data_IF_555311385098
#
_entry.id   IF_555311385098
#
_cell.length_a   1.000
_cell.length_b   1.000
_cell.length_c   1.000
_cell.angle_alpha   90.00
_cell.angle_beta   90.00
_cell.angle_gamma   90.00
#
_symmetry.space_group_name_H-M   'P 1'
#
loop_
_entity.id
_entity.type
_entity.pdbx_description
1 polymer ?
#
# COMPACT_ATOMS: atom_id res chain seq x y z
N UNK A 1 -7.82 31.93 -60.40
CA UNK A 1 -7.58 32.75 -59.51
C UNK A 1 -8.64 32.97 -58.49
N UNK A 2 -7.96 33.77 -57.15
CA UNK A 2 -6.91 34.22 -56.51
C UNK A 2 -7.51 34.84 -55.31
N UNK A 3 -6.92 34.46 -54.42
CA UNK A 3 -6.85 35.22 -52.63
C UNK A 3 -8.16 35.64 -52.56
N UNK A 4 -8.44 35.43 -51.09
CA UNK A 4 -7.37 36.14 -49.93
C UNK A 4 -7.73 35.37 -48.54
N UNK A 5 -6.58 35.45 -47.58
CA UNK A 5 -6.82 35.32 -46.13
C UNK A 5 -7.01 36.69 -45.59
N UNK A 6 -7.34 36.57 -44.30
CA UNK A 6 -6.35 37.72 -43.70
C UNK A 6 -5.80 36.55 -42.45
N UNK A 7 -4.62 37.83 -42.19
CA UNK A 7 -3.44 37.59 -41.44
C UNK A 7 -3.53 37.73 -40.02
N UNK A 8 -3.33 36.96 -39.03
CA UNK A 8 -3.28 38.10 -37.81
C UNK A 8 -1.48 38.09 -37.75
N UNK A 9 -0.65 38.75 -37.32
CA UNK A 9 0.79 38.54 -36.59
C UNK A 9 0.41 39.46 -35.58
N UNK A 10 1.95 39.74 -35.01
CA UNK A 10 2.04 39.85 -33.46
C UNK A 10 2.42 41.30 -32.84
N UNK A 11 1.97 41.40 -31.82
CA UNK A 11 2.26 42.70 -31.37
C UNK A 11 3.79 42.56 -29.60
N UNK A 12 4.77 43.05 -29.68
CA UNK A 12 5.88 42.83 -29.46
C UNK A 12 6.08 42.88 -27.76
N UNK A 13 7.31 42.54 -27.09
CA UNK A 13 8.08 42.43 -25.54
C UNK A 13 7.94 44.23 -25.75
N UNK A 14 8.17 44.97 -24.17
CA UNK A 14 8.93 44.77 -22.66
C UNK A 14 9.14 46.15 -22.37
N UNK A 15 9.61 46.19 -21.51
CA UNK A 15 10.76 45.57 -20.55
C UNK A 15 10.06 46.23 -18.96
N UNK A 16 10.75 44.85 -17.76
CA UNK A 16 11.53 44.99 -16.56
C UNK A 16 11.34 45.72 -15.56
N UNK A 17 10.92 45.70 -14.39
CA UNK A 17 11.78 46.27 -13.25
C UNK A 17 12.08 44.94 -12.47
N UNK A 18 12.90 45.16 -11.79
CA UNK A 18 13.71 44.64 -10.50
C UNK A 18 13.58 44.08 -8.85
N UNK A 19 13.91 43.25 -8.56
CA UNK A 19 14.51 43.36 -6.61
C UNK A 19 12.85 42.30 -6.37
N UNK A 20 13.82 41.49 -5.50
CA UNK A 20 14.62 41.09 -4.46
C UNK A 20 14.61 39.42 -3.95
N UNK A 21 15.59 39.20 -4.19
CA UNK A 21 16.13 37.63 -3.71
C UNK A 21 16.84 38.21 -1.99
N UNK A 22 16.62 37.43 -0.94
CA UNK A 22 16.95 37.04 0.19
C UNK A 22 16.95 36.11 0.72
N UNK A 23 18.12 35.08 0.27
CA UNK A 23 19.38 35.25 1.20
C UNK A 23 18.86 34.05 2.14
N UNK A 24 19.43 32.79 2.45
CA UNK A 24 19.46 32.22 3.47
C UNK A 24 20.70 32.78 4.25
N UNK A 25 20.65 32.79 5.88
CA UNK A 25 21.76 33.63 6.53
C UNK A 25 21.40 32.21 7.81
N UNK A 26 22.49 31.48 7.88
CA UNK A 26 23.42 30.83 8.87
C UNK A 26 23.60 31.88 9.90
N UNK A 27 23.46 31.71 10.94
CA UNK A 27 24.31 32.74 12.23
C UNK A 27 24.41 31.65 13.63
N UNK A 28 25.66 31.40 14.56
CA UNK A 28 26.68 30.75 15.26
C UNK A 28 25.87 31.69 16.27
N UNK A 29 26.09 30.97 17.64
CA UNK A 29 26.44 30.82 18.71
C UNK A 29 27.48 32.25 18.99
N UNK A 30 27.08 32.77 20.20
CA UNK A 30 27.41 33.23 20.93
C UNK A 30 27.23 33.70 22.29
N UNK A 31 27.27 33.10 23.28
CA UNK A 31 27.02 33.65 24.90
C UNK A 31 27.30 34.90 25.40
N UNK A 32 26.66 35.88 25.81
CA UNK A 32 27.29 36.83 27.27
C UNK A 32 25.88 37.44 27.98
N UNK A 33 26.40 37.15 28.95
CA UNK A 33 25.51 37.91 30.57
C UNK A 33 25.77 39.47 30.18
N UNK A 34 24.46 39.76 31.04
CA UNK A 34 24.13 40.81 31.12
C UNK A 34 22.72 41.03 32.19
N UNK A 35 22.93 41.31 33.39
CA UNK A 35 21.78 41.67 34.29
C UNK A 35 21.21 43.26 33.76
N UNK A 36 20.23 43.91 33.97
CA UNK A 36 19.64 44.71 33.92
C UNK A 36 17.95 44.63 33.97
N UNK A 37 17.14 44.99 35.42
CA UNK A 37 15.38 45.07 35.24
C UNK A 37 15.73 46.35 35.17
N UNK A 38 14.11 47.16 34.63
CA UNK A 38 13.48 47.41 35.43
C UNK A 38 11.83 46.83 35.38
N UNK A 39 10.92 47.43 36.77
CA UNK A 39 9.58 47.02 37.00
C UNK A 39 8.44 47.38 35.69
N UNK A 40 7.52 47.02 35.25
CA UNK A 40 6.50 47.65 35.27
C UNK A 40 5.51 46.60 34.91
N UNK A 41 4.75 46.62 35.81
CA UNK A 41 3.52 45.69 36.09
C UNK A 41 2.16 45.82 34.86
N UNK A 42 1.93 44.69 35.07
CA UNK A 42 0.99 44.08 34.06
C UNK A 42 -0.01 42.57 34.40
N UNK A 43 -1.02 42.28 35.27
CA UNK A 43 -1.00 40.96 35.34
C UNK A 43 -1.78 40.42 34.55
N UNK A 44 -1.21 39.42 33.72
CA UNK A 44 -2.09 38.75 32.66
C UNK A 44 -2.34 37.05 33.47
N UNK A 45 -3.32 36.97 33.90
CA UNK A 45 -3.38 35.79 34.57
C UNK A 45 -3.82 34.85 33.59
N UNK A 46 -2.66 33.72 33.48
CA UNK A 46 -2.53 32.54 33.13
C UNK A 46 -2.38 31.45 33.62
N UNK A 47 -3.12 30.94 34.42
CA UNK A 47 -3.13 30.22 35.22
C UNK A 47 -2.53 28.59 35.08
N UNK A 48 -0.96 28.67 35.24
CA UNK A 48 -0.32 27.76 35.46
C UNK A 48 -1.13 26.55 36.60
N UNK A 49 -1.44 25.69 36.10
CA UNK A 49 -1.81 24.80 37.54
C UNK A 49 -0.28 24.24 37.87
N UNK A 50 0.33 24.61 38.55
CA UNK A 50 1.38 23.90 39.40
C UNK A 50 0.80 22.99 39.99
N UNK A 51 1.02 21.43 39.46
CA UNK A 51 0.49 20.82 40.77
C UNK A 51 1.64 20.44 42.22
N UNK A 52 1.43 21.19 42.84
CA UNK A 52 1.98 20.92 43.97
C UNK A 52 1.28 19.82 44.84
N UNK A 53 1.76 18.81 44.79
CA UNK A 53 1.19 17.06 45.39
C UNK A 53 1.70 17.31 47.18
N UNK A 54 0.42 18.31 47.55
CA UNK A 54 0.37 18.29 48.92
C UNK A 54 -0.39 17.10 49.54
N UNK A 55 0.17 16.39 50.12
CA UNK A 55 -1.09 14.76 49.87
C UNK A 55 -1.76 14.81 51.24
N UNK A 56 -3.17 14.92 50.08
CA UNK A 56 -4.40 14.55 50.81
C UNK A 56 -3.79 12.61 50.91
N UNK A 57 -3.89 12.04 51.54
CA UNK A 57 -3.76 10.40 51.80
C UNK A 57 -5.32 10.28 51.95
N UNK A 58 -5.82 8.97 51.82
CA UNK A 58 -7.14 8.74 51.89
C UNK A 58 -8.02 8.33 50.94
N UNK A 59 -7.90 7.46 50.46
CA UNK A 59 -9.41 6.60 50.04
C UNK A 59 -9.78 7.21 48.21
N UNK A 60 -10.55 5.93 47.99
CA UNK A 60 -11.06 6.11 46.19
C UNK A 60 -11.42 7.34 46.07
N UNK A 61 -10.36 7.60 44.50
CA UNK A 61 -10.93 8.60 43.99
C UNK A 61 -11.48 8.64 42.65
N UNK A 62 -13.02 9.38 42.78
CA UNK A 62 -14.12 9.00 41.85
C UNK A 62 -14.06 10.44 41.56
N UNK A 63 -13.88 10.44 39.58
CA UNK A 63 -13.82 11.49 39.06
C UNK A 63 -15.04 11.41 38.45
N UNK A 64 -15.45 13.02 38.39
CA UNK A 64 -17.02 12.92 38.05
C UNK A 64 -16.52 13.54 36.23
N UNK A 65 -17.74 13.17 35.32
CA UNK A 65 -17.59 13.99 34.07
C UNK A 65 -17.34 15.15 33.88
N UNK A 66 -17.82 15.88 35.06
CA UNK A 66 -17.43 17.25 34.51
C UNK A 66 -15.94 18.30 35.20
N UNK A 67 -15.47 16.93 35.55
CA UNK A 67 -13.90 17.28 35.68
C UNK A 67 -13.74 17.29 37.44
N UNK A 68 -14.74 17.33 38.34
CA UNK A 68 -14.43 17.63 39.73
C UNK A 68 -13.48 15.90 40.18
N UNK A 69 -13.09 15.99 41.33
CA UNK A 69 -12.34 14.33 42.07
C UNK A 69 -13.14 14.78 43.16
N UNK A 70 -13.76 13.58 43.93
CA UNK A 70 -13.85 13.27 45.10
C UNK A 70 -13.32 12.39 45.85
N UNK A 71 -12.90 12.47 46.92
CA UNK A 71 -11.84 11.24 47.63
C UNK A 71 -13.15 10.57 48.88
N UNK A 72 -13.21 9.18 48.41
CA UNK A 72 -14.05 8.47 49.54
C UNK A 72 -14.03 7.54 49.48
N UNK A 73 -14.30 6.16 50.12
CA UNK A 73 -14.40 4.76 49.75
C UNK A 73 -15.58 4.37 49.11
N UNK A 74 -15.63 4.18 47.94
CA UNK A 74 -17.24 3.44 47.95
C UNK A 74 -17.51 2.00 48.79
N UNK A 75 -18.65 2.45 48.93
CA UNK A 75 -19.41 1.78 49.98
C UNK A 75 -20.53 0.69 49.17
N UNK A 76 -20.71 0.74 48.12
CA UNK A 76 -21.64 -0.49 47.25
C UNK A 76 -20.65 -0.76 45.82
N UNK A 77 -19.69 -1.28 45.95
CA UNK A 77 -18.65 -2.16 44.74
C UNK A 77 -19.45 -3.21 44.42
N UNK A 78 -20.26 -3.88 44.78
CA UNK A 78 -20.84 -5.10 44.75
C UNK A 78 -22.27 -4.85 43.89
N UNK A 79 -22.64 -3.55 43.38
CA UNK A 79 -23.92 -3.32 42.42
C UNK A 79 -23.20 -2.69 41.30
N UNK A 80 -22.51 -2.83 40.32
CA UNK A 80 -22.30 -1.52 39.50
C UNK A 80 -23.16 -1.63 38.92
N UNK A 81 -24.57 -1.81 38.12
CA UNK A 81 -25.62 -1.23 37.64
C UNK A 81 -26.63 -0.83 38.93
N UNK A 82 -25.92 -0.38 39.78
CA UNK A 82 -26.68 0.87 40.52
C UNK A 82 -27.06 2.21 40.14
N UNK A 83 -28.25 2.61 40.02
CA UNK A 83 -28.34 3.93 39.67
C UNK A 83 -27.91 5.37 41.09
N UNK A 84 -26.95 4.94 41.66
CA UNK A 84 -26.46 5.91 42.53
C UNK A 84 -25.01 5.01 42.93
N UNK A 85 -23.85 5.79 42.87
CA UNK A 85 -22.66 5.60 43.24
C UNK A 85 -22.94 6.36 44.88
N UNK A 86 -22.23 5.06 46.09
CA UNK A 86 -22.30 6.21 47.69
C UNK A 86 -20.89 5.78 47.73
N UNK A 87 -20.62 6.86 48.25
CA UNK A 87 -18.90 7.51 48.42
C UNK A 87 -18.75 8.06 50.13
N UNK A 88 -18.17 7.27 51.08
CA UNK A 88 -18.05 7.40 52.19
C UNK A 88 -17.06 8.28 51.93
N UNK A 89 -16.86 9.67 53.03
CA UNK A 89 -16.13 10.81 52.96
C UNK A 89 -15.50 10.75 54.35
N UNK A 90 -14.28 11.05 54.35
CA UNK A 90 -13.70 10.74 55.90
C UNK A 90 -13.70 11.81 56.38
N UNK A 91 -14.60 11.52 57.84
CA UNK A 91 -15.28 12.08 58.57
C UNK A 91 -16.84 11.39 58.87
N UNK A 92 -17.31 10.23 57.84
CA UNK A 92 -18.17 9.45 58.61
C UNK A 92 -19.59 10.00 57.61
N UNK A 93 -19.52 11.19 56.87
CA UNK A 93 -20.52 11.77 55.73
C UNK A 93 -20.55 10.74 54.60
N UNK A 94 -21.73 10.62 53.90
CA UNK A 94 -21.90 9.52 52.86
C UNK A 94 -22.31 10.52 51.80
N UNK A 95 -21.79 10.39 50.66
CA UNK A 95 -22.11 11.23 49.77
C UNK A 95 -22.87 10.42 48.35
N UNK A 96 -23.89 10.41 47.91
CA UNK A 96 -24.77 9.69 47.03
C UNK A 96 -24.51 10.45 45.36
N UNK A 97 -23.93 10.07 44.59
CA UNK A 97 -23.76 10.70 43.10
C UNK A 97 -24.42 9.65 42.37
N UNK A 98 -24.98 10.27 41.17
CA UNK A 98 -25.94 9.33 40.46
C UNK A 98 -24.90 9.09 39.53
N UNK A 99 -25.14 7.24 39.05
CA UNK A 99 -24.08 6.59 38.35
C UNK A 99 -23.18 7.33 37.00
N UNK A 100 -24.58 8.29 36.36
CA UNK A 100 -24.10 8.88 35.01
C UNK A 100 -23.24 10.03 35.43
N UNK A 101 -23.47 10.25 36.31
CA UNK A 101 -22.67 11.85 36.80
C UNK A 101 -21.00 11.46 37.08
N UNK A 102 -20.92 10.10 37.47
CA UNK A 102 -19.76 8.96 37.82
C UNK A 102 -18.50 8.72 36.90
N UNK A 103 -17.97 9.37 35.87
CA UNK A 103 -16.86 8.94 35.14
C UNK A 103 -16.28 7.79 35.29
N UNK A 104 -15.44 7.54 36.19
CA UNK A 104 -14.55 6.59 36.44
C UNK A 104 -14.80 6.65 38.40
N UNK A 105 -14.56 5.32 39.34
CA UNK A 105 -14.28 5.14 40.50
C UNK A 105 -12.64 4.43 40.14
N UNK A 106 -11.84 5.21 41.01
CA UNK A 106 -10.63 4.35 41.15
C UNK A 106 -10.31 3.70 42.49
N UNK A 107 -10.46 2.57 43.20
CA UNK A 107 -10.37 2.07 44.58
C UNK A 107 -9.23 2.12 44.62
N UNK A 108 -8.70 2.29 45.84
CA UNK A 108 -7.17 2.05 45.97
C UNK A 108 -7.50 0.37 47.46
N UNK A 109 -6.37 0.02 46.66
CA UNK A 109 -6.16 -1.27 47.60
C UNK A 109 -5.38 -0.85 49.06
N UNK A 110 -5.71 -2.37 49.69
CA UNK A 110 -5.23 -2.00 51.36
C UNK A 110 -3.67 -2.12 51.12
N UNK A 111 -3.28 -2.45 49.89
CA UNK A 111 -1.27 -1.97 50.17
C UNK A 111 -1.16 -0.95 49.47
N UNK A 112 -2.53 -0.21 48.91
CA UNK A 112 -2.11 1.15 48.29
C UNK A 112 -1.93 2.04 49.78
N UNK A 113 -2.90 1.27 50.80
CA UNK A 113 -2.88 2.36 52.03
C UNK A 113 -2.01 2.35 52.56
N UNK A 114 -1.46 1.07 52.85
CA UNK A 114 -0.09 0.18 53.97
C UNK A 114 1.34 1.33 53.11
N UNK A 115 1.07 1.40 51.90
CA UNK A 115 2.21 2.15 50.95
C UNK A 115 1.84 3.89 51.18
N UNK A 116 1.38 4.04 51.46
CA UNK A 116 0.78 5.18 51.66
C UNK A 116 1.56 5.32 53.22
N UNK A 117 0.89 4.79 54.32
CA UNK A 117 1.45 5.51 55.74
C UNK A 117 3.51 4.88 55.92
N UNK A 118 3.66 4.17 55.03
CA UNK A 118 5.41 3.75 54.97
C UNK A 118 5.91 5.28 53.88
N UNK A 119 5.41 5.16 52.81
CA UNK A 119 5.84 6.75 51.95
C UNK A 119 6.00 7.73 53.59
N UNK A 120 4.89 7.80 54.32
CA UNK A 120 5.13 9.49 55.21
C UNK A 120 6.44 8.94 56.26
N UNK A 121 6.52 8.05 56.52
CA UNK A 121 6.93 7.55 57.32
C UNK A 121 9.11 7.32 56.94
N UNK A 122 8.93 7.08 55.61
CA UNK A 122 10.05 6.83 55.12
C UNK A 122 11.34 7.73 55.35
N UNK A 123 12.58 7.68 55.84
CA UNK A 123 13.56 8.33 55.40
C UNK A 123 13.94 9.08 54.24
N UNK A 124 14.54 10.14 53.86
CA UNK A 124 15.36 10.75 52.98
C UNK A 124 16.40 10.14 52.50
N UNK A 125 16.44 8.75 52.85
CA UNK A 125 18.09 8.13 52.70
C UNK A 125 18.02 6.60 51.60
N UNK A 126 19.09 6.83 50.72
CA UNK A 126 19.11 5.31 50.33
C UNK A 126 18.89 4.29 50.74
N UNK A 127 18.81 3.86 52.13
CA UNK A 127 18.78 2.63 52.70
C UNK A 127 17.23 2.79 53.33
N UNK A 128 16.25 3.82 53.35
CA UNK A 128 15.01 4.35 54.05
C UNK A 128 14.22 4.01 52.16
N UNK A 129 14.78 4.23 51.21
CA UNK A 129 13.84 4.38 49.97
C UNK A 129 14.24 2.65 49.47
N UNK A 130 15.30 2.32 49.93
CA UNK A 130 15.46 0.74 49.22
C UNK A 130 14.47 -0.47 50.20
N UNK A 131 14.16 -0.31 51.64
CA UNK A 131 13.45 -1.14 52.16
C UNK A 131 12.13 -1.14 51.53
N UNK A 132 11.77 0.43 51.47
CA UNK A 132 9.93 0.47 50.78
C UNK A 132 9.92 -0.18 49.63
N UNK A 133 11.15 0.31 48.65
CA UNK A 133 11.00 -0.53 47.27
C UNK A 133 11.12 -1.63 47.46
N UNK A 134 11.90 -2.55 47.99
CA UNK A 134 11.92 -4.21 48.20
C UNK A 134 10.55 -4.36 49.07
N UNK A 135 10.22 -3.57 50.08
CA UNK A 135 8.50 -3.87 50.12
C UNK A 135 7.26 -3.98 49.23
N UNK A 136 7.37 -2.98 48.27
CA UNK A 136 7.04 -2.82 46.98
C UNK A 136 6.40 -3.48 45.87
N UNK A 137 7.88 -3.94 45.88
CA UNK A 137 8.77 -5.59 45.04
C UNK A 137 7.52 -6.48 45.94
N UNK A 138 7.42 -7.36 46.91
CA UNK A 138 7.02 -8.04 47.27
C UNK A 138 5.42 -7.95 47.31
N UNK A 139 4.85 -6.65 47.03
CA UNK A 139 3.39 -6.63 47.13
C UNK A 139 2.68 -6.42 45.90
N UNK A 140 3.70 -6.45 44.76
CA UNK A 140 3.64 -6.37 43.53
C UNK A 140 3.14 -4.79 42.74
N UNK A 141 3.21 -3.27 43.79
CA UNK A 141 3.46 -2.29 43.76
C UNK A 141 4.64 -1.54 42.80
N UNK A 142 4.25 -1.57 41.18
CA UNK A 142 5.43 -1.70 40.80
C UNK A 142 5.83 -0.48 40.18
N UNK A 143 4.80 0.74 40.51
CA UNK A 143 4.66 2.19 39.95
C UNK A 143 5.64 2.80 41.00
N UNK A 144 4.95 2.61 42.54
CA UNK A 144 5.63 2.73 43.59
C UNK A 144 6.86 2.63 44.08
N UNK A 145 7.32 1.03 43.78
CA UNK A 145 8.85 0.92 43.69
C UNK A 145 9.31 1.68 42.47
N UNK A 146 9.01 1.98 41.53
CA UNK A 146 9.91 2.58 40.88
C UNK A 146 10.06 4.29 41.37
N UNK A 147 9.44 4.66 41.75
CA UNK A 147 9.55 6.25 42.27
C UNK A 147 10.46 6.23 43.56
N UNK A 148 10.80 5.33 44.13
CA UNK A 148 11.85 4.84 45.35
C UNK A 148 13.22 4.68 44.90
N UNK A 149 13.37 3.86 43.79
CA UNK A 149 14.31 3.26 43.24
C UNK A 149 15.13 4.79 42.50
N UNK A 150 13.93 5.71 41.59
CA UNK A 150 14.78 6.54 40.82
C UNK A 150 14.89 8.27 41.80
N UNK A 151 14.34 8.01 43.27
CA UNK A 151 15.12 8.80 44.15
C UNK A 151 15.97 8.09 44.90
N UNK A 152 16.56 7.01 45.02
CA UNK A 152 17.76 6.46 45.24
C UNK A 152 18.99 6.70 44.27
N UNK A 153 18.42 6.68 43.30
CA UNK A 153 19.82 6.91 42.04
C UNK A 153 19.97 8.70 42.21
N UNK A 154 19.05 9.32 42.44
CA UNK A 154 18.92 10.99 43.09
C UNK A 154 20.03 11.52 44.10
N UNK A 155 19.86 10.16 44.91
CA UNK A 155 20.90 10.44 46.41
C UNK A 155 22.45 10.25 45.99
N UNK A 156 22.37 8.51 45.43
CA UNK A 156 23.56 7.78 45.44
C UNK A 156 23.36 7.35 43.81
N UNK A 157 24.47 8.19 43.04
CA UNK A 157 24.30 7.71 41.02
C UNK A 157 24.26 6.54 40.90
N UNK A 158 25.58 6.19 42.01
CA UNK A 158 26.47 5.13 41.46
C UNK A 158 25.77 3.57 41.82
N UNK A 159 24.78 3.53 42.34
CA UNK A 159 23.61 2.73 43.27
C UNK A 159 23.83 1.33 42.50
N UNK A 160 24.27 0.27 42.11
CA UNK A 160 24.24 -0.59 40.90
C UNK A 160 23.17 -1.51 40.93
N UNK A 161 22.26 -1.93 42.07
CA UNK A 161 21.17 -2.45 42.24
C UNK A 161 20.01 -1.80 41.83
N UNK A 162 19.92 -0.71 41.68
CA UNK A 162 18.71 -0.01 41.68
C UNK A 162 18.50 0.18 40.14
N UNK A 163 19.85 0.57 39.70
CA UNK A 163 19.74 1.09 38.04
C UNK A 163 19.77 -0.04 37.47
N UNK A 164 19.89 -1.59 38.34
CA UNK A 164 19.60 -2.94 37.56
C UNK A 164 18.44 -3.31 37.40
N UNK A 165 17.64 -2.88 38.39
CA UNK A 165 16.14 -2.95 38.90
C UNK A 165 15.29 -2.01 37.70
N UNK A 166 16.06 -0.87 37.98
CA UNK A 166 15.57 -0.15 36.76
C UNK A 166 15.25 0.12 35.26
N UNK A 167 16.15 -1.36 35.03
CA UNK A 167 16.39 -1.76 33.72
C UNK A 167 18.03 -0.98 33.03
N UNK A 168 18.60 -0.25 34.01
CA UNK A 168 20.05 0.34 33.01
C UNK A 168 20.91 -1.17 33.08
N UNK A 169 22.03 -1.25 32.13
CA UNK A 169 23.08 -2.04 31.60
C UNK A 169 24.53 -0.99 31.83
N UNK A 170 25.12 -1.65 32.43
CA UNK A 170 27.24 -1.41 32.17
C UNK A 170 26.92 -1.29 30.77
N UNK A 171 27.55 -0.61 30.08
CA UNK A 171 27.95 -0.59 28.76
C UNK A 171 28.80 0.14 28.88
N UNK A 172 30.17 -0.06 28.18
CA UNK A 172 31.35 0.76 27.90
C UNK A 172 31.74 2.05 29.02
N UNK A 173 31.65 1.48 30.28
CA UNK A 173 31.35 2.29 31.82
C UNK A 173 30.25 3.61 31.81
N UNK A 174 29.47 3.61 31.32
CA UNK A 174 28.30 3.86 31.45
C UNK A 174 26.96 3.53 31.69
N UNK A 175 26.02 3.44 32.47
CA UNK A 175 24.96 3.16 32.34
C UNK A 175 24.13 3.83 31.77
N UNK A 176 23.73 2.61 31.03
CA UNK A 176 22.17 2.72 29.97
C UNK A 176 21.30 2.13 29.66
N UNK A 177 20.01 2.94 29.59
CA UNK A 177 18.91 1.87 29.46
C UNK A 177 19.25 1.03 27.76
N UNK A 178 18.44 0.05 28.04
CA UNK A 178 18.31 -0.61 26.21
C UNK A 178 17.60 -0.09 25.83
N UNK A 179 16.40 1.21 25.77
CA UNK A 179 16.64 2.44 24.95
C UNK A 179 17.60 3.35 24.87
N UNK A 180 18.40 3.74 25.34
CA UNK A 180 19.65 4.36 24.97
C UNK A 180 20.44 3.94 24.56
N UNK A 181 20.68 2.38 24.74
CA UNK A 181 22.01 1.25 24.08
C UNK A 181 21.76 1.44 23.01
N UNK A 182 20.89 1.45 22.50
CA UNK A 182 19.78 0.98 20.97
C UNK A 182 20.09 2.70 20.11
N UNK A 183 19.20 3.57 21.06
CA UNK A 183 19.50 4.76 19.95
C UNK A 183 20.89 5.36 19.92
N UNK A 184 21.68 4.91 20.60
CA UNK A 184 23.00 4.97 20.48
C UNK A 184 24.05 4.09 19.05
N UNK A 185 23.42 2.98 18.70
CA UNK A 185 23.20 2.24 17.76
C UNK A 185 22.56 2.92 16.50
N UNK A 186 21.99 4.13 16.58
CA UNK A 186 21.09 4.64 15.61
C UNK A 186 19.50 3.90 15.11
N UNK A 187 18.89 3.51 16.53
CA UNK A 187 17.72 2.10 16.33
C UNK A 187 17.09 2.98 17.01
N UNK A 188 15.69 3.06 16.84
CA UNK A 188 14.43 3.82 17.19
C UNK A 188 13.48 2.49 17.87
N UNK A 189 12.60 2.46 18.77
CA UNK A 189 11.56 1.48 18.97
C UNK A 189 10.55 2.08 18.04
N UNK A 190 10.06 1.12 17.08
CA UNK A 190 9.21 1.73 16.25
C UNK A 190 8.41 0.28 16.16
N UNK A 191 6.35 0.29 17.00
CA UNK A 191 5.84 -0.76 16.72
C UNK A 191 6.08 -2.51 17.27
N UNK A 192 6.97 -2.09 18.44
CA UNK A 192 7.46 -2.49 19.38
C UNK A 192 9.38 -3.42 19.26
N UNK A 193 9.57 -3.05 18.05
CA UNK A 193 10.94 -3.45 17.49
C UNK A 193 11.55 -2.07 17.28
N UNK A 194 13.14 -2.54 17.85
CA UNK A 194 14.06 -1.05 17.61
C UNK A 194 14.41 -1.55 15.77
N UNK A 195 14.42 -0.46 15.24
CA UNK A 195 14.66 -0.40 14.10
C UNK A 195 15.58 1.26 13.49
N UNK A 196 16.12 1.36 12.03
CA UNK A 196 16.99 2.21 11.99
C UNK A 196 15.71 3.04 11.51
N UNK A 197 16.31 4.50 11.65
CA UNK A 197 15.53 5.69 10.95
C UNK A 197 14.71 5.46 9.68
N UNK A 198 15.73 5.06 8.70
CA UNK A 198 15.48 4.62 7.28
C UNK A 198 14.08 3.55 6.93
N UNK A 199 14.32 2.63 8.45
CA UNK A 199 13.66 1.21 8.02
C UNK A 199 12.31 1.80 8.47
N UNK A 200 12.08 2.36 9.64
CA UNK A 200 11.08 3.46 9.79
C UNK A 200 10.37 3.95 8.52
N UNK A 201 10.77 5.11 8.31
CA UNK A 201 10.35 5.98 6.98
C UNK A 201 10.30 5.04 5.96
N UNK A 202 10.66 3.95 5.31
CA UNK A 202 10.57 3.20 4.30
C UNK A 202 8.73 2.25 4.57
N UNK A 203 8.55 1.48 5.85
CA UNK A 203 7.46 1.68 6.36
C UNK A 203 6.19 2.67 6.15
N UNK A 204 6.68 3.53 6.60
CA UNK A 204 5.72 4.61 7.00
C UNK A 204 5.13 4.77 5.82
N UNK A 205 6.18 4.88 4.65
CA UNK A 205 6.05 5.27 3.20
C UNK A 205 4.79 4.23 2.90
N UNK A 206 5.24 2.86 2.70
CA UNK A 206 4.79 1.81 2.49
C UNK A 206 2.98 1.76 2.90
N UNK A 207 2.86 2.59 4.53
CA UNK A 207 1.68 2.84 4.64
C UNK A 207 0.55 3.27 4.79
N UNK A 208 1.04 5.04 4.42
CA UNK A 208 0.79 5.89 3.31
C UNK A 208 0.15 5.16 2.44
N UNK A 209 0.94 4.89 1.09
CA UNK A 209 0.29 4.12 0.32
C UNK A 209 -0.51 3.43 0.01
N UNK A 210 0.07 2.38 0.96
CA UNK A 210 -1.84 1.18 1.13
C UNK A 210 -2.86 2.05 1.89
N UNK A 211 -2.85 3.13 2.40
CA UNK A 211 -3.80 3.88 2.91
C UNK A 211 -4.43 4.60 1.68
N UNK A 212 -3.58 5.28 0.89
CA UNK A 212 -3.69 6.04 -0.46
C UNK A 212 -4.89 5.09 -1.26
N UNK A 213 -4.04 3.89 -1.56
CA UNK A 213 -4.72 2.67 -2.58
C UNK A 213 -5.66 2.02 -1.83
N UNK A 214 -5.90 1.71 -0.61
CA UNK A 214 -7.45 1.80 -0.14
C UNK A 214 -8.55 2.59 -0.11
N UNK A 215 -8.03 4.13 -0.28
CA UNK A 215 -9.14 5.53 -0.10
C UNK A 215 -9.45 5.37 -1.94
N UNK A 216 -8.29 4.96 -2.76
CA UNK A 216 -8.73 5.02 -4.18
C UNK A 216 -9.63 3.59 -4.41
N UNK A 217 -9.16 2.29 -3.84
CA UNK A 217 -10.80 1.38 -3.97
C UNK A 217 -11.97 1.72 -3.49
N UNK A 218 -12.27 2.47 -2.03
CA UNK A 218 -13.58 2.97 -1.67
C UNK A 218 -14.05 3.87 -2.67
N UNK A 219 -13.38 4.96 -3.15
CA UNK A 219 -14.13 5.77 -4.23
C UNK A 219 -13.95 5.12 -5.42
N UNK A 220 -13.50 4.38 -5.94
CA UNK A 220 -13.71 4.01 -7.64
C UNK A 220 -14.90 3.12 -7.23
N UNK A 221 -15.13 2.09 -6.62
CA UNK A 221 -16.45 1.49 -5.36
C UNK A 221 -17.61 2.05 -5.70
N UNK A 222 -17.62 3.41 -4.69
CA UNK A 222 -18.30 4.61 -4.77
C UNK A 222 -19.28 5.03 -5.59
N UNK A 223 -18.18 5.66 -6.75
CA UNK A 223 -18.00 6.25 -7.75
C UNK A 223 -19.09 5.00 -8.91
N UNK A 224 -18.40 3.79 -9.16
CA UNK A 224 -19.27 2.51 -9.62
C UNK A 224 -20.92 2.61 -9.03
N UNK A 225 -21.06 2.44 -8.02
CA UNK A 225 -21.92 2.69 -7.18
C UNK A 225 -23.39 3.40 -7.63
N UNK A 226 -22.63 4.74 -7.78
CA UNK A 226 -23.06 6.07 -8.56
C UNK A 226 -23.79 5.76 -9.95
N UNK A 227 -22.82 5.51 -10.88
CA UNK A 227 -23.08 4.79 -12.14
C UNK A 227 -24.54 4.49 -12.50
N UNK A 228 -24.27 2.96 -11.69
CA UNK A 228 -25.58 2.20 -11.88
C UNK A 228 -27.03 2.80 -11.26
N UNK A 229 -26.66 3.84 -10.11
CA UNK A 229 -28.46 3.68 -9.64
C UNK A 229 -28.78 4.79 -10.46
N UNK A 230 -30.03 4.71 -10.46
CA UNK A 230 -30.96 5.54 -11.43
C UNK A 230 -31.30 7.16 -10.70
N UNK A 231 -30.55 7.42 -9.89
CA UNK A 231 -30.68 8.87 -9.50
C UNK A 231 -29.86 10.19 -10.29
N UNK A 232 -30.44 10.81 -11.13
CA UNK A 232 -29.97 11.64 -12.29
C UNK A 232 -29.03 12.51 -11.37
N UNK A 233 -28.80 12.63 -10.47
CA UNK A 233 -27.28 13.91 -9.85
C UNK A 233 -26.54 13.23 -9.52
N UNK A 234 -26.36 11.68 -9.78
CA UNK A 234 -25.10 10.93 -9.20
C UNK A 234 -24.18 10.37 -10.34
N UNK A 235 -24.78 9.79 -11.33
CA UNK A 235 -23.72 9.41 -12.76
C UNK A 235 -22.88 10.83 -12.94
N UNK A 236 -23.34 12.09 -13.16
CA UNK A 236 -22.85 13.05 -14.30
C UNK A 236 -21.12 13.56 -13.47
N UNK A 237 -21.48 13.09 -11.63
CA UNK A 237 -20.03 13.62 -10.62
C UNK A 237 -19.41 12.37 -10.62
N UNK A 238 -19.34 11.38 -10.93
CA UNK A 238 -18.96 9.69 -10.66
C UNK A 238 -18.53 9.81 -12.08
N UNK A 239 -18.92 10.14 -13.44
CA UNK A 239 -18.41 10.40 -14.73
C UNK A 239 -17.02 11.32 -14.50
N UNK A 240 -17.51 12.63 -13.91
CA UNK A 240 -16.50 13.75 -13.97
C UNK A 240 -15.15 13.25 -12.56
N UNK A 241 -15.66 12.48 -11.94
CA UNK A 241 -14.38 11.79 -10.91
C UNK A 241 -13.33 11.08 -11.42
N UNK A 242 -13.97 10.01 -12.01
CA UNK A 242 -13.32 8.91 -13.17
C UNK A 242 -12.25 9.54 -13.97
N UNK A 243 -13.08 10.38 -14.35
CA UNK A 243 -12.41 10.80 -15.54
C UNK A 243 -11.12 11.76 -15.03
N UNK A 244 -11.23 12.21 -14.12
CA UNK A 244 -10.15 13.11 -13.44
C UNK A 244 -8.70 12.12 -13.02
N UNK A 245 -9.47 11.03 -12.75
CA UNK A 245 -8.14 10.03 -11.75
C UNK A 245 -6.71 10.37 -13.14
N UNK A 246 -5.92 10.48 -12.46
CA UNK A 246 -4.16 10.61 -12.94
C UNK A 246 -3.31 9.78 -11.82
N UNK A 247 -3.96 9.53 -10.75
CA UNK A 247 -2.99 8.98 -9.76
C UNK A 247 -2.42 7.83 -9.83
N UNK A 248 -1.11 7.57 -9.90
CA UNK A 248 -0.54 5.83 -10.19
C UNK A 248 -1.23 4.74 -9.21
N UNK A 249 -1.60 5.56 -7.89
CA UNK A 249 -1.67 4.83 -6.89
C UNK A 249 -3.30 4.28 -6.85
N UNK A 250 -3.95 4.78 -7.76
CA UNK A 250 -5.41 4.49 -8.36
C UNK A 250 -5.13 3.20 -9.44
N UNK A 251 -4.35 3.21 -10.09
CA UNK A 251 -3.81 1.69 -10.88
C UNK A 251 -4.34 0.22 -10.41
N UNK A 252 -4.36 -0.34 -9.07
CA UNK A 252 -4.94 -1.16 -8.63
C UNK A 252 -6.08 -1.36 -8.44
N UNK A 253 -6.82 -0.65 -8.09
CA UNK A 253 -8.34 -0.60 -7.63
C UNK A 253 -9.13 -0.37 -9.02
N UNK A 254 -8.59 0.40 -9.81
CA UNK A 254 -9.08 0.55 -11.64
C UNK A 254 -9.11 -0.73 -12.24
N UNK A 255 -7.81 -1.46 -11.97
CA UNK A 255 -7.50 -2.82 -12.85
C UNK A 255 -8.37 -3.84 -12.26
N UNK A 256 -8.57 -4.15 -10.81
CA UNK A 256 -9.55 -4.88 -9.84
C UNK A 256 -11.13 -4.65 -10.39
N UNK A 257 -11.05 -3.42 -10.27
CA UNK A 257 -12.96 -3.29 -10.76
C UNK A 257 -13.19 -3.47 -12.15
N UNK A 258 -12.30 -3.12 -13.02
CA UNK A 258 -12.03 -3.78 -14.97
C UNK A 258 -12.59 -4.70 -14.53
N UNK A 259 -12.01 -5.73 -13.91
CA UNK A 259 -11.84 -7.33 -13.91
C UNK A 259 -13.02 -7.82 -13.41
N UNK A 260 -13.57 -7.07 -12.53
CA UNK A 260 -15.24 -7.29 -11.93
C UNK A 260 -16.39 -7.00 -12.64
N UNK A 261 -16.29 -5.75 -13.64
CA UNK A 261 -17.38 -4.97 -13.99
C UNK A 261 -18.07 -5.70 -15.53
N UNK A 262 -18.81 -5.77 -15.50
CA UNK A 262 -19.93 -6.68 -16.57
C UNK A 262 -20.13 -5.41 -17.61
N UNK A 263 -20.81 -4.58 -17.30
CA UNK A 263 -21.22 -3.16 -17.96
C UNK A 263 -20.21 -2.78 -18.86
N UNK A 264 -20.45 -2.73 -20.57
CA UNK A 264 -19.43 -2.17 -21.41
C UNK A 264 -18.71 -0.62 -20.81
N UNK A 265 -20.15 0.14 -21.25
CA UNK A 265 -19.63 1.85 -21.09
C UNK A 265 -19.00 1.93 -19.51
N UNK A 266 -19.27 1.28 -18.31
CA UNK A 266 -18.54 1.58 -17.65
C UNK A 266 -16.63 1.10 -17.88
N UNK A 267 -16.78 -0.25 -18.42
CA UNK A 267 -15.57 -0.81 -18.48
C UNK A 267 -14.58 0.22 -19.54
N UNK A 268 -15.47 1.26 -20.89
CA UNK A 268 -14.84 2.08 -21.75
C UNK A 268 -14.25 3.09 -20.69
N UNK A 269 -14.68 4.03 -19.41
CA UNK A 269 -14.85 4.52 -18.87
C UNK A 269 -13.31 4.89 -17.91
N UNK A 270 -13.34 2.82 -17.38
CA UNK A 270 -12.22 3.00 -16.84
C UNK A 270 -11.18 2.62 -17.35
N UNK A 271 -11.15 2.17 -18.79
CA UNK A 271 -9.87 1.86 -19.94
C UNK A 271 -9.59 3.49 -20.17
N UNK A 272 -10.61 4.32 -20.04
CA UNK A 272 -9.89 5.55 -20.58
C UNK A 272 -8.97 6.26 -19.02
N UNK A 273 -9.76 6.31 -17.95
CA UNK A 273 -9.00 6.71 -16.74
C UNK A 273 -7.42 5.64 -16.90
N UNK A 274 -7.33 4.38 -16.99
CA UNK A 274 -6.29 3.89 -16.78
C UNK A 274 -5.65 4.16 -18.17
N UNK A 275 -5.77 4.48 -19.24
CA UNK A 275 -4.48 5.05 -20.50
C UNK A 275 -4.44 6.77 -19.68
N UNK A 276 -4.83 6.78 -19.34
CA UNK A 276 -4.69 8.48 -18.89
C UNK A 276 -3.19 8.60 -17.67
N UNK A 277 -3.20 7.54 -16.65
CA UNK A 277 -2.71 7.48 -15.82
C UNK A 277 -1.27 6.51 -16.53
N UNK A 278 -1.27 5.70 -17.61
CA UNK A 278 -0.35 4.91 -18.23
C UNK A 278 0.36 6.03 -19.15
N UNK A 279 -0.38 7.10 -19.61
CA UNK A 279 0.82 7.95 -20.27
C UNK A 279 1.46 8.97 -19.47
N UNK A 280 0.78 8.99 -18.35
CA UNK A 280 1.81 9.66 -17.61
C UNK A 280 3.08 9.27 -16.53
N UNK A 281 3.07 7.11 -16.66
CA UNK A 281 3.76 6.95 -15.92
C UNK A 281 5.39 7.15 -16.93
N UNK A 282 6.18 7.48 -15.99
CA UNK A 282 7.72 7.58 -16.60
C UNK A 282 8.31 6.72 -17.37
N UNK A 283 9.29 6.57 -18.30
CA UNK A 283 9.70 5.58 -18.79
C UNK A 283 10.54 4.80 -17.57
N UNK A 284 10.62 3.27 -17.96
CA UNK A 284 11.50 2.61 -17.25
C UNK A 284 12.81 3.16 -17.45
N UNK A 285 13.43 4.05 -16.83
CA UNK A 285 14.54 3.93 -16.58
C UNK A 285 16.14 2.98 -16.28
N UNK A 286 16.93 2.29 -17.88
CA UNK A 286 17.59 1.11 -17.63
C UNK A 286 18.77 1.40 -17.13
N UNK A 287 18.94 2.95 -16.79
CA UNK A 287 20.30 3.05 -15.53
C UNK A 287 19.99 2.59 -14.29
N UNK A 288 18.59 2.89 -14.14
CA UNK A 288 18.47 2.24 -11.88
C UNK A 288 17.66 1.00 -12.28
N UNK A 289 18.43 -0.47 -12.19
CA UNK A 289 18.05 -1.69 -12.19
C UNK A 289 17.06 -1.28 -10.97
N UNK A 290 16.87 -0.98 -9.60
CA UNK A 290 15.78 -1.12 -8.92
C UNK A 290 14.61 -0.74 -8.52
N UNK A 291 14.72 0.44 -9.24
CA UNK A 291 13.00 0.67 -9.56
C UNK A 291 12.15 0.17 -10.54
N UNK A 292 11.72 -0.89 -9.12
CA UNK A 292 10.76 -1.54 -10.04
C UNK A 292 9.06 -0.71 -9.96
N UNK A 293 9.51 -0.15 -11.27
CA UNK A 293 7.92 0.46 -11.81
C UNK A 293 7.48 -0.17 -12.64
N UNK A 294 6.51 -1.33 -12.19
CA UNK A 294 5.91 -2.46 -13.30
C UNK A 294 5.37 -1.53 -13.97
N UNK A 295 5.06 -1.55 -15.54
CA UNK A 295 4.07 -0.30 -15.77
C UNK A 295 2.52 -1.26 -15.84
N UNK A 296 1.72 -1.29 -14.67
CA UNK A 296 0.64 -2.18 -14.35
C UNK A 296 -0.24 -1.78 -14.55
N UNK A 297 -0.32 -0.35 -15.49
CA UNK A 297 -1.44 0.55 -16.12
C UNK A 297 -1.30 0.00 -17.75
N UNK A 298 -0.19 0.12 -18.05
CA UNK A 298 -0.04 -0.67 -19.89
C UNK A 298 -0.55 -2.16 -20.02
N UNK A 299 0.05 -2.63 -18.69
CA UNK A 299 0.03 -4.16 -18.69
C UNK A 299 -1.62 -4.26 -18.13
N UNK A 300 -2.64 -3.68 -17.57
CA UNK A 300 -3.41 -4.04 -17.56
C UNK A 300 -4.24 -4.19 -18.85
N UNK A 301 -4.07 -3.15 -19.54
CA UNK A 301 -4.36 -2.33 -20.88
C UNK A 301 -4.24 -3.91 -21.84
N UNK A 302 -2.68 -4.16 -21.72
CA UNK A 302 -2.76 -5.39 -22.71
C UNK A 302 -3.09 -6.44 -22.34
N UNK A 303 -3.94 -7.10 -21.19
CA UNK A 303 -4.49 -8.10 -20.37
C UNK A 303 -5.65 -7.84 -21.54
N UNK A 304 -6.47 -6.72 -20.96
CA UNK A 304 -7.64 -6.49 -21.07
C UNK A 304 -8.00 -6.18 -23.15
N UNK A 305 -7.34 -5.71 -23.95
CA UNK A 305 -6.84 -6.46 -24.92
C UNK A 305 -7.14 -7.50 -25.83
N UNK A 306 -6.28 -8.33 -24.54
CA UNK A 306 -6.10 -9.77 -25.29
C UNK A 306 -7.26 -10.72 -24.96
N UNK A 307 -7.80 -10.21 -23.76
CA UNK A 307 -8.68 -11.47 -22.82
C UNK A 307 -10.34 -11.14 -22.55
N UNK A 308 -9.99 -9.65 -22.61
CA UNK A 308 -11.41 -9.02 -22.61
C UNK A 308 -12.67 -9.66 -23.62
N UNK A 309 -13.78 -10.15 -23.35
CA UNK A 309 -15.33 -10.56 -23.80
C UNK A 309 -15.85 -10.09 -25.11
N UNK A 310 -15.51 -8.23 -24.19
CA UNK A 310 -16.12 -7.65 -25.25
C UNK A 310 -14.98 -6.97 -26.24
N UNK A 311 -15.35 -6.91 -27.90
CA UNK A 311 -14.84 -6.89 -28.40
C UNK A 311 -14.32 -5.13 -28.78
N UNK A 312 -15.49 -3.93 -27.81
CA UNK A 312 -14.99 -2.73 -28.08
C UNK A 312 -14.46 -2.51 -26.98
N UNK A 313 -14.09 -3.06 -26.12
CA UNK A 313 -13.22 -3.05 -25.05
C UNK A 313 -11.72 -3.25 -25.41
N UNK A 314 -11.59 -4.71 -26.05
CA UNK A 314 -10.77 -5.28 -26.35
C UNK A 314 -9.70 -4.03 -27.55
N UNK A 315 -10.54 -3.28 -28.46
CA UNK A 315 -10.12 -2.32 -29.35
C UNK A 315 -9.60 -1.22 -28.91
N UNK A 316 -10.75 -1.01 -28.47
CA UNK A 316 -10.25 0.25 -27.08
C UNK A 316 -8.94 0.50 -26.50
N UNK A 317 -8.72 -0.59 -25.65
CA UNK A 317 -7.24 -0.65 -24.91
C UNK A 317 -6.38 -0.89 -25.96
N UNK A 318 -6.23 -1.30 -26.96
CA UNK A 318 -5.15 -1.41 -28.14
C UNK A 318 -5.08 -0.17 -29.05
N UNK A 319 -6.10 0.43 -29.48
CA UNK A 319 -6.31 2.23 -29.82
C UNK A 319 -5.08 3.06 -29.23
N UNK A 320 -5.71 2.61 -27.41
CA UNK A 320 -4.63 3.64 -26.72
C UNK A 320 -2.97 2.86 -25.93
N UNK A 321 -2.69 1.72 -26.66
CA UNK A 321 -1.62 0.91 -26.28
C UNK A 321 -1.09 1.66 -28.04
N UNK A 322 -1.40 1.63 -29.10
CA UNK A 322 -1.02 2.03 -29.97
C UNK A 322 -0.44 3.88 -30.00
N UNK A 323 -1.72 4.86 -29.70
CA UNK A 323 -1.33 5.91 -29.43
C UNK A 323 -0.16 6.21 -28.48
N UNK A 324 0.06 5.56 -27.39
CA UNK A 324 1.30 5.56 -26.38
C UNK A 324 2.50 4.95 -27.20
N UNK A 325 2.68 4.34 -27.76
CA UNK A 325 3.36 3.59 -28.62
C UNK A 325 5.13 3.65 -27.56
N UNK A 326 4.62 2.22 -26.50
CA UNK A 326 5.23 2.09 -25.43
C UNK A 326 6.01 1.01 -25.80
N UNK A 327 7.47 0.70 -26.58
CA UNK A 327 7.82 -0.68 -26.86
C UNK A 327 8.03 -1.62 -25.54
N UNK A 328 7.77 -1.12 -24.16
CA UNK A 328 7.30 -2.39 -23.08
C UNK A 328 6.11 -3.51 -23.23
N UNK A 329 5.15 -2.68 -24.18
CA UNK A 329 4.24 -3.55 -24.59
C UNK A 329 4.26 -4.69 -25.48
N UNK A 330 5.41 -4.54 -26.44
CA UNK A 330 5.59 -5.85 -27.39
C UNK A 330 5.84 -7.06 -26.88
N UNK A 331 6.86 -7.49 -25.89
CA UNK A 331 6.93 -8.27 -25.09
C UNK A 331 6.03 -9.09 -24.65
N UNK A 332 4.69 -8.68 -24.06
CA UNK A 332 4.01 -9.13 -23.27
C UNK A 332 3.14 -9.90 -24.61
N UNK A 333 2.35 -9.11 -25.43
CA UNK A 333 2.25 -9.65 -27.02
C UNK A 333 2.60 -10.83 -27.73
N UNK A 334 4.13 -11.06 -27.93
CA UNK A 334 5.10 -11.43 -28.10
C UNK A 334 4.87 -12.92 -27.42
N UNK A 335 4.79 -12.78 -25.65
CA UNK A 335 4.30 -13.59 -24.99
C UNK A 335 3.24 -14.70 -25.16
N UNK A 336 1.74 -14.22 -25.63
CA UNK A 336 0.98 -14.06 -25.83
C UNK A 336 0.42 -15.07 -27.02
N UNK A 337 1.48 -14.85 -28.01
CA UNK A 337 1.61 -15.96 -29.18
C UNK A 337 1.69 -17.42 -28.75
N UNK A 338 2.80 -17.75 -27.84
CA UNK A 338 2.54 -19.21 -27.39
C UNK A 338 1.25 -19.48 -26.09
N UNK A 339 0.19 -18.91 -26.21
CA UNK A 339 -1.24 -19.43 -26.12
C UNK A 339 -1.16 -20.84 -26.24
N UNK A 340 -2.20 -21.33 -25.74
CA UNK A 340 -2.99 -22.54 -26.11
C UNK A 340 -4.05 -22.57 -26.49
N UNK A 341 -4.70 -21.21 -26.97
CA UNK A 341 -5.80 -20.82 -27.33
C UNK A 341 -4.96 -20.10 -28.48
N UNK A 342 -5.81 -20.45 -29.98
CA UNK A 342 -5.39 -20.11 -30.96
C UNK A 342 -6.25 -18.15 -31.61
N UNK A 343 -7.52 -18.00 -30.73
CA UNK A 343 -8.03 -17.00 -30.45
C UNK A 343 -7.02 -15.95 -29.90
N UNK A 344 -6.10 -16.37 -28.76
CA UNK A 344 -5.30 -14.86 -27.91
C UNK A 344 -4.11 -15.21 -28.85
N UNK A 345 -3.84 -16.69 -29.77
CA UNK A 345 -2.51 -15.60 -30.63
C UNK A 345 -2.67 -14.49 -32.06
N UNK A 346 -3.75 -14.73 -32.57
CA UNK A 346 -4.41 -14.35 -33.60
C UNK A 346 -4.77 -12.45 -33.14
N UNK A 347 -5.39 -12.57 -31.82
CA UNK A 347 -5.62 -11.60 -31.42
C UNK A 347 -4.10 -10.76 -30.87
N UNK A 348 -3.14 -11.34 -30.12
CA UNK A 348 -1.74 -11.04 -30.34
C UNK A 348 -1.01 -10.50 -31.38
N UNK A 349 -1.35 -11.53 -32.24
CA UNK A 349 -0.66 -11.08 -33.66
C UNK A 349 -1.38 -9.54 -34.55
N UNK A 350 -2.79 -9.74 -34.47
CA UNK A 350 -3.32 -8.42 -35.03
C UNK A 350 -2.53 -7.05 -33.99
N UNK A 351 -2.80 -7.27 -32.40
CA UNK A 351 -1.73 -6.47 -31.59
C UNK A 351 -0.12 -6.20 -32.32
N UNK A 352 0.04 -6.40 -32.24
CA UNK A 352 1.52 -6.41 -33.03
C UNK A 352 1.30 -5.57 -33.83
N UNK A 353 0.49 -6.27 -35.09
CA UNK A 353 0.95 -5.74 -36.49
C UNK A 353 0.37 -4.13 -36.20
N UNK A 354 -0.63 -3.60 -35.18
CA UNK A 354 -0.64 -2.43 -35.10
C UNK A 354 0.09 -1.88 -34.33
N UNK A 355 0.96 -2.37 -33.40
CA UNK A 355 2.25 -1.46 -33.19
C UNK A 355 3.13 -1.01 -34.34
N UNK A 356 3.29 -1.99 -34.74
CA UNK A 356 4.36 -1.94 -36.07
C UNK A 356 5.54 -2.03 -35.66
N UNK A 357 5.88 -3.25 -34.49
CA UNK A 357 7.12 -3.14 -33.89
C UNK A 357 7.95 -4.77 -34.82
N UNK A 358 9.47 -4.25 -35.69
CA UNK A 358 9.72 -5.52 -36.08
C UNK A 358 10.58 -5.91 -35.44
N UNK A 359 11.02 -6.01 -34.12
CA UNK A 359 11.26 -7.26 -33.05
C UNK A 359 10.32 -8.13 -32.82
N UNK A 360 9.26 -8.27 -33.15
CA UNK A 360 7.96 -9.00 -33.37
C UNK A 360 8.23 -9.95 -34.42
N UNK A 361 8.83 -9.94 -35.96
CA UNK A 361 8.34 -11.07 -36.90
C UNK A 361 9.35 -11.75 -36.13
N UNK A 362 10.31 -12.41 -35.85
CA UNK A 362 11.16 -13.73 -35.57
C UNK A 362 9.51 -14.54 -34.48
N UNK A 363 9.31 -14.21 -33.40
CA UNK A 363 8.25 -14.17 -33.23
C UNK A 363 6.76 -14.39 -33.58
N UNK A 364 6.50 -14.25 -34.65
CA UNK A 364 5.17 -14.18 -35.63
C UNK A 364 5.64 -15.61 -36.60
N UNK A 365 6.74 -15.40 -37.00
CA UNK A 365 7.10 -16.40 -37.60
C UNK A 365 7.45 -17.99 -36.83
N UNK A 366 7.31 -17.83 -35.80
CA UNK A 366 7.41 -19.16 -34.73
C UNK A 366 6.30 -19.56 -34.41
N UNK A 367 4.90 -18.11 -34.61
CA UNK A 367 3.58 -18.63 -34.63
C UNK A 367 2.76 -18.91 -35.37
N UNK A 368 3.59 -18.81 -36.64
CA UNK A 368 2.21 -18.89 -37.96
C UNK A 368 1.73 -20.07 -38.49
N UNK A 369 2.10 -21.30 -37.27
CA UNK A 369 1.57 -22.66 -37.34
C UNK A 369 1.55 -23.18 -35.94
N UNK A 370 0.84 -22.90 -35.27
CA UNK A 370 0.44 -23.40 -34.01
C UNK A 370 -0.04 -25.16 -33.59
N UNK A 371 0.58 -25.89 -32.81
CA UNK A 371 -0.33 -27.24 -32.94
C UNK A 371 -0.90 -27.38 -31.31
N UNK A 372 -2.24 -27.50 -31.42
CA UNK A 372 -3.41 -27.98 -30.45
C UNK A 372 -3.44 -29.70 -30.40
N UNK A 373 -3.32 -29.56 -29.42
CA UNK A 373 -4.31 -30.82 -29.24
C UNK A 373 -5.97 -30.83 -28.65
N UNK A 374 -6.27 -32.01 -29.60
CA UNK A 374 -7.78 -31.89 -29.75
C UNK A 374 -7.60 -33.18 -29.06
N UNK A 375 -8.54 -34.07 -28.26
CA UNK A 375 -9.45 -34.99 -27.65
C UNK A 375 -10.42 -35.37 -28.60
N UNK A 376 -10.14 -36.37 -29.64
CA UNK A 376 -11.47 -36.86 -30.51
C UNK A 376 -11.66 -38.32 -30.16
N UNK A 377 -13.18 -37.75 -29.33
CA UNK A 377 -14.40 -39.01 -29.07
C UNK A 377 -14.02 -40.02 -28.17
N UNK A 378 -14.66 -39.41 -27.20
CA UNK A 378 -14.72 -40.51 -26.49
C UNK A 378 -15.52 -41.72 -26.83
N UNK A 379 -15.13 -42.77 -26.91
CA UNK A 379 -15.79 -44.21 -27.25
C UNK A 379 -16.55 -44.56 -25.93
N UNK A 380 -17.70 -44.11 -25.82
CA UNK A 380 -18.26 -44.39 -24.55
C UNK A 380 -17.45 -45.95 -23.59
N UNK A 381 -16.75 -45.56 -22.19
CA UNK A 381 -16.28 -46.43 -21.79
C UNK A 381 -17.05 -47.61 -21.19
N UNK A 382 -17.08 -48.74 -22.08
CA UNK A 382 -18.87 -49.85 -21.26
C UNK A 382 -19.04 -50.05 -22.70
N UNK A 383 -19.51 -49.28 -23.54
CA UNK A 383 -20.59 -49.50 -25.01
C UNK A 383 -20.00 -50.97 -25.67
N UNK A 384 -20.49 -51.77 -25.59
CA UNK A 384 -20.37 -53.27 -26.17
C UNK A 384 -21.27 -53.01 -27.60
N UNK A 385 -20.78 -53.01 -28.87
CA UNK A 385 -20.85 -52.85 -30.14
C UNK A 385 -20.99 -54.65 -30.40
N UNK A 386 -22.39 -54.71 -30.46
CA UNK A 386 -22.81 -56.16 -31.73
C UNK A 386 -22.76 -55.98 -33.22
N UNK A 387 -21.93 -56.51 -33.92
CA UNK A 387 -21.79 -56.53 -35.41
C UNK A 387 -22.27 -58.12 -36.06
N UNK A 388 -23.36 -57.95 -36.84
CA UNK A 388 -23.80 -59.04 -37.36
C UNK A 388 -23.31 -59.04 -38.83
N UNK A 389 -22.99 -59.94 -39.34
CA UNK A 389 -23.11 -60.13 -40.99
C UNK A 389 -23.48 -60.93 -41.61
N UNK A 390 -24.20 -61.04 -42.22
CA UNK A 390 -25.28 -61.87 -43.27
C UNK A 390 -24.58 -63.25 -43.49
N UNK A 391 -23.50 -63.36 -43.52
CA UNK A 391 -22.89 -64.83 -43.28
C UNK A 391 -22.67 -65.52 -41.79
N UNK A 392 -23.62 -65.10 -40.91
CA UNK A 392 -23.87 -65.58 -40.05
C UNK A 392 -22.32 -65.30 -38.84
N UNK A 393 -21.34 -64.75 -39.26
CA UNK A 393 -20.22 -64.52 -38.41
C UNK A 393 -20.75 -62.92 -37.44
N UNK A 394 -21.52 -63.33 -36.48
CA UNK A 394 -21.67 -61.96 -35.37
C UNK A 394 -21.25 -61.50 -34.38
N UNK A 395 -19.50 -60.66 -33.88
CA UNK A 395 -18.68 -60.32 -33.21
C UNK A 395 -19.18 -59.48 -32.00
N UNK A 396 -18.95 -59.42 -30.99
CA UNK A 396 -19.51 -58.45 -29.55
C UNK A 396 -18.05 -57.59 -29.43
N UNK A 397 -17.79 -56.41 -30.09
CA UNK A 397 -16.51 -55.89 -30.02
C UNK A 397 -16.97 -55.30 -28.39
N UNK A 398 -16.17 -55.11 -27.30
CA UNK A 398 -15.69 -54.09 -26.48
C UNK A 398 -15.20 -52.51 -26.61
N UNK A 399 -15.50 -51.63 -26.89
CA UNK A 399 -14.70 -50.52 -26.87
C UNK A 399 -13.81 -50.11 -25.61
N UNK A 400 -12.78 -50.03 -26.13
CA UNK A 400 -11.31 -50.21 -25.07
C UNK A 400 -10.60 -49.00 -25.61
N UNK A 401 -11.45 -47.85 -26.14
CA UNK A 401 -10.87 -46.68 -26.55
C UNK A 401 -10.57 -45.36 -25.82
N UNK A 402 -9.67 -45.34 -24.73
CA UNK A 402 -9.37 -43.90 -24.00
C UNK A 402 -9.15 -43.32 -25.14
N UNK A 403 -9.68 -41.76 -24.72
CA UNK A 403 -9.63 -40.87 -25.16
C UNK A 403 -8.44 -40.23 -26.18
N UNK A 404 -8.47 -40.19 -27.42
CA UNK A 404 -7.27 -40.25 -28.32
C UNK A 404 -6.68 -38.65 -28.47
N UNK A 405 -5.64 -38.01 -28.20
CA UNK A 405 -4.89 -36.76 -28.31
C UNK A 405 -4.55 -37.20 -29.33
N UNK A 406 -5.03 -35.96 -30.36
CA UNK A 406 -4.37 -35.61 -31.90
C UNK A 406 -3.98 -34.54 -31.66
N UNK A 407 -2.54 -34.30 -31.80
CA UNK A 407 -2.04 -32.85 -32.40
C UNK A 407 -2.40 -32.54 -33.68
N UNK A 408 -3.30 -31.47 -33.88
CA UNK A 408 -3.74 -30.95 -35.00
C UNK A 408 -3.34 -29.63 -35.28
N UNK A 409 -2.34 -29.20 -36.28
CA UNK A 409 -2.18 -27.83 -36.96
C UNK A 409 -2.97 -26.82 -37.13
N UNK A 410 -3.04 -25.89 -36.64
CA UNK A 410 -3.84 -24.54 -36.61
C UNK A 410 -2.91 -23.77 -37.56
N UNK A 411 -3.42 -23.09 -38.34
CA UNK A 411 -3.18 -21.71 -39.32
C UNK A 411 -3.26 -20.16 -38.52
N UNK A 412 -2.83 -19.36 -38.22
CA UNK A 412 -2.61 -18.20 -37.65
C UNK A 412 -3.03 -17.18 -39.08
N UNK A 413 -4.42 -17.17 -39.54
CA UNK A 413 -4.35 -15.96 -40.18
C UNK A 413 -3.62 -14.25 -40.11
N UNK A 414 -3.85 -14.21 -38.75
CA UNK A 414 -3.57 -12.46 -38.12
C UNK A 414 -1.83 -12.89 -37.98
N UNK A 415 -1.18 -14.01 -37.75
CA UNK A 415 -0.17 -14.01 -37.77
C UNK A 415 0.58 -13.77 -39.76
N UNK A 416 0.03 -13.97 -40.42
CA UNK A 416 0.46 -14.18 -41.91
C UNK A 416 0.20 -12.88 -42.33
N UNK A 417 -0.74 -11.89 -41.77
CA UNK A 417 -1.05 -10.90 -42.01
C UNK A 417 -0.64 -10.21 -41.10
N UNK A 418 -0.18 -9.96 -39.80
CA UNK A 418 0.96 -9.43 -39.22
C UNK A 418 2.57 -9.16 -39.91
N UNK A 419 3.01 -10.77 -40.10
CA UNK A 419 4.00 -10.77 -40.78
C UNK A 419 4.06 -10.30 -42.38
N UNK A 420 3.32 -9.69 -43.11
CA UNK A 420 3.08 -9.42 -44.05
C UNK A 420 3.02 -8.10 -44.21
N UNK A 421 2.52 -7.63 -43.17
CA UNK A 421 2.34 -5.97 -42.74
C UNK A 421 3.93 -5.36 -42.41
N UNK A 422 4.63 -6.23 -41.48
CA UNK A 422 5.68 -5.93 -40.67
C UNK A 422 6.91 -5.76 -41.83
N UNK A 423 6.78 -6.98 -42.75
CA UNK A 423 7.96 -7.24 -43.67
C UNK A 423 7.64 -6.86 -45.44
N UNK A 424 6.63 -6.57 -45.89
CA UNK A 424 6.49 -6.20 -46.82
C UNK A 424 6.44 -7.98 -48.16
N UNK A 425 6.13 -9.11 -47.44
CA UNK A 425 6.74 -10.11 -48.31
C UNK A 425 5.42 -11.20 -47.67
N UNK A 426 5.28 -11.78 -48.61
CA UNK A 426 4.45 -12.98 -48.51
C UNK A 426 4.71 -14.61 -48.69
N UNK A 427 5.22 -15.06 -48.29
CA UNK A 427 5.12 -16.48 -48.19
C UNK A 427 3.96 -17.91 -47.13
N UNK A 428 3.17 -17.20 -47.70
CA UNK A 428 2.32 -17.96 -47.23
C UNK A 428 1.89 -18.72 -45.69
N UNK A 429 1.91 -19.92 -45.75
CA UNK A 429 2.16 -20.45 -44.37
C UNK A 429 3.28 -21.06 -43.98
N UNK A 430 4.12 -20.81 -45.53
CA UNK A 430 5.23 -21.90 -46.02
C UNK A 430 6.68 -21.23 -44.46
N UNK A 431 6.79 -21.74 -43.26
CA UNK A 431 7.73 -21.30 -41.75
C UNK A 431 9.09 -21.67 -42.60
N UNK A 432 9.54 -22.37 -43.39
CA UNK A 432 10.97 -22.67 -43.49
C UNK A 432 11.42 -21.15 -44.71
N UNK A 433 10.48 -21.16 -45.66
CA UNK A 433 10.71 -19.86 -46.41
C UNK A 433 10.75 -18.39 -45.72
N UNK A 434 10.33 -18.60 -44.66
CA UNK A 434 9.96 -16.94 -44.19
C UNK A 434 11.10 -17.01 -42.99
N UNK A 435 11.96 -18.36 -42.36
CA UNK A 435 12.89 -18.40 -41.61
C UNK A 435 13.89 -18.17 -41.94
N UNK A 436 14.01 -18.69 -43.65
CA UNK A 436 15.50 -18.60 -44.56
C UNK A 436 15.43 -17.06 -45.18
N UNK A 437 14.73 -16.49 -45.43
CA UNK A 437 14.47 -15.18 -45.48
C UNK A 437 14.59 -13.96 -44.28
N UNK A 438 14.06 -14.49 -43.32
CA UNK A 438 14.69 -13.36 -42.08
C UNK A 438 16.00 -13.68 -41.34
N UNK A 439 16.76 -14.95 -41.39
CA UNK A 439 17.72 -15.16 -41.43
C UNK A 439 19.10 -14.19 -42.42
N UNK A 440 18.30 -14.47 -44.05
CA UNK A 440 19.43 -13.55 -44.89
C UNK A 440 19.38 -12.54 -44.49
N UNK A 441 17.75 -11.16 -44.25
CA UNK A 441 17.62 -10.07 -43.53
C UNK A 441 19.01 -9.94 -42.53
N UNK A 442 18.94 -10.69 -41.44
CA UNK A 442 19.97 -10.36 -40.44
C UNK A 442 21.16 -10.47 -40.60
N UNK A 443 21.78 -11.26 -41.65
CA UNK A 443 23.57 -11.19 -42.03
C UNK A 443 23.47 -9.98 -43.28
N UNK A 444 23.04 -9.49 -44.14
CA UNK A 444 22.67 -8.21 -44.46
C UNK A 444 23.21 -7.29 -43.66
N UNK A 445 22.26 -6.67 -42.56
CA UNK A 445 22.00 -5.83 -41.91
C UNK A 445 23.62 -5.64 -40.79
N UNK A 446 23.90 -6.92 -40.51
CA UNK A 446 25.40 -7.14 -39.48
C UNK A 446 27.00 -7.03 -40.88
N UNK A 447 26.78 -7.58 -42.21
CA UNK A 447 27.51 -6.95 -42.56
C UNK A 447 28.14 -5.43 -42.83
N UNK A 448 26.55 -4.50 -42.81
CA UNK A 448 26.83 -3.37 -43.18
C UNK A 448 27.30 -2.58 -41.96
N UNK A 449 27.65 -2.95 -40.57
CA UNK A 449 28.04 -2.76 -39.52
C UNK A 449 29.57 -2.72 -39.55
N UNK A 450 29.77 -4.04 -39.60
CA UNK A 450 31.45 -4.23 -39.71
C UNK A 450 32.45 -3.75 -40.67
N UNK A 451 31.38 -2.82 -41.10
CA UNK A 451 32.77 -1.72 -42.18
C UNK A 451 33.12 -0.47 -41.69
N UNK A 452 31.88 0.18 -40.54
CA UNK A 452 31.70 1.09 -39.84
C UNK A 452 32.78 1.91 -38.85
N UNK A 453 33.53 0.52 -38.01
CA UNK A 453 34.58 0.71 -37.33
C UNK A 453 35.80 0.61 -37.80
#
# INVERSE_FOLDING_TARGET
>A
MGKAKPSWRPAAKAPVSSRGRLEWCAMTITRRWACALPSASVPCFAGALALIWVGACWADVVVLKHGGQLHGRQLNPESPSAEVVVIGVEGGGQIRLPRESVAQVISSSAEDDEYAKMRCTCPDTVEGHWNVAQWCAEKGLTKQRQVHLHRILELDPDHEEARRILGYRLVDGAWMTRAEEMAARGLTRYHGEYRSAQAIELREQARQRREAEKEWYKNIRRWRSWLISDKPNRSEPAERNIAAIQDPLAVPALTELLREETVPQIKLLLIEALARVAAQAPAPDRSKPGQKTTPTALYALVDHSLYDLDEEVRLTCLDHLVDLRRPEVTERYVRALKSKDNAEVNRAAAALKALGDNTAIAPLIDALITTHKVQLGSGNPGQTTASFAPDGSGGIGFGSGGPQVVKVPVQNPEVLAALIALSGENFEYRVPDWTAWYAAQRRSSHSIDARRD
#
